data_IF_599834998121
#
_entry.id   IF_599834998121
#
_cell.length_a   1.000
_cell.length_b   1.000
_cell.length_c   1.000
_cell.angle_alpha   90.00
_cell.angle_beta   90.00
_cell.angle_gamma   90.00
#
_symmetry.space_group_name_H-M   'P 1'
#
loop_
_entity.id
_entity.type
_entity.pdbx_description
1 polymer ?
#
# COMPACT_ATOMS: atom_id res chain seq x y z
N UNK A 1 -2.10 -23.01 75.20
CA UNK A 1 -0.60 -22.75 74.13
C UNK A 1 -0.93 -22.93 72.55
N UNK A 2 -1.29 -21.51 71.79
CA UNK A 2 -1.74 -22.04 70.04
C UNK A 2 -0.42 -21.95 69.54
N UNK A 3 -0.58 -22.52 68.02
CA UNK A 3 0.01 -22.04 67.03
C UNK A 3 0.03 -22.77 66.09
N UNK A 4 -0.78 -22.24 65.21
CA UNK A 4 -1.30 -22.04 63.87
C UNK A 4 -0.28 -21.89 63.07
N UNK A 5 0.62 -22.58 62.33
CA UNK A 5 1.58 -21.45 61.14
C UNK A 5 0.35 -21.36 60.21
N UNK A 6 0.36 -20.31 60.00
CA UNK A 6 -0.73 -19.21 58.55
C UNK A 6 1.07 -19.47 57.36
N UNK A 7 0.28 -20.22 56.86
CA UNK A 7 1.50 -19.97 55.07
C UNK A 7 0.48 -18.62 54.37
N UNK A 8 1.00 -17.49 54.42
CA UNK A 8 0.87 -16.46 52.80
C UNK A 8 1.50 -16.52 52.05
N UNK A 9 0.84 -17.19 51.08
CA UNK A 9 1.51 -16.98 49.61
C UNK A 9 0.93 -15.51 49.31
N UNK A 10 2.07 -15.35 48.53
CA UNK A 10 1.85 -13.79 48.02
C UNK A 10 1.93 -14.29 46.65
N UNK A 11 0.56 -13.19 46.18
CA UNK A 11 0.66 -13.51 45.23
C UNK A 11 1.12 -12.57 44.12
N UNK A 12 2.26 -12.52 43.29
CA UNK A 12 2.69 -11.34 42.49
C UNK A 12 2.03 -10.77 41.49
N UNK A 13 1.05 -9.97 41.35
CA UNK A 13 0.72 -9.38 40.16
C UNK A 13 1.52 -8.78 39.66
N UNK A 14 1.80 -9.59 38.06
CA UNK A 14 2.85 -9.01 37.23
C UNK A 14 1.90 -8.23 36.33
N UNK A 15 1.94 -6.76 36.55
CA UNK A 15 1.97 -5.46 35.43
C UNK A 15 2.48 -6.23 33.98
N UNK A 16 1.89 -6.31 33.34
CA UNK A 16 2.39 -6.33 31.50
C UNK A 16 1.83 -4.79 31.35
N UNK A 17 2.91 -4.24 30.49
CA UNK A 17 2.46 -2.95 30.03
C UNK A 17 1.42 -3.08 28.80
N UNK A 18 0.49 -2.60 29.13
CA UNK A 18 -0.77 -2.19 28.12
C UNK A 18 -0.21 -1.49 27.24
N UNK A 19 0.52 -2.30 25.94
CA UNK A 19 0.81 -0.89 24.67
C UNK A 19 -0.45 -0.27 24.13
N UNK A 20 -0.59 1.36 23.86
CA UNK A 20 -1.64 1.61 23.63
C UNK A 20 -1.13 2.01 22.21
N UNK A 21 -2.17 1.46 21.81
CA UNK A 21 -2.13 1.93 20.21
C UNK A 21 -2.46 2.69 19.71
N UNK A 22 -1.66 4.04 19.59
CA UNK A 22 -1.94 5.32 19.27
C UNK A 22 -2.73 4.93 17.98
N UNK A 23 -3.70 5.90 17.37
CA UNK A 23 -4.50 6.10 16.02
C UNK A 23 -2.85 6.33 15.82
N UNK A 24 -2.52 5.45 14.26
CA UNK A 24 -1.79 5.82 13.20
C UNK A 24 -2.63 6.88 12.73
N UNK A 25 -2.25 8.34 12.79
CA UNK A 25 -3.31 9.38 11.72
C UNK A 25 -3.36 8.52 10.38
N UNK A 26 -4.37 9.06 10.42
CA UNK A 26 -5.23 8.87 8.52
C UNK A 26 -3.88 8.78 7.37
N UNK A 27 -3.61 7.60 7.04
CA UNK A 27 -2.65 7.86 5.80
C UNK A 27 -3.56 8.18 4.50
N UNK A 28 -2.97 9.45 4.67
CA UNK A 28 -3.67 10.51 3.24
C UNK A 28 -2.83 10.58 2.07
N UNK A 29 -3.09 10.82 0.61
CA UNK A 29 -2.13 11.10 -0.34
C UNK A 29 -1.04 11.92 -0.45
N UNK A 30 -1.93 13.47 0.01
CA UNK A 30 -0.92 14.50 0.37
C UNK A 30 0.43 14.53 1.55
N UNK A 31 0.46 13.80 2.57
CA UNK A 31 1.10 13.86 3.97
C UNK A 31 1.95 12.27 3.49
N UNK A 32 1.24 11.14 2.90
CA UNK A 32 2.14 10.31 3.04
C UNK A 32 2.31 9.87 1.35
N UNK A 33 1.69 9.51 0.78
CA UNK A 33 1.96 8.68 -0.68
C UNK A 33 2.37 9.79 -1.56
N UNK A 34 2.06 11.08 -1.61
CA UNK A 34 3.18 12.42 -2.26
C UNK A 34 4.14 12.40 -2.82
N UNK A 35 4.72 12.11 -1.32
CA UNK A 35 6.25 12.73 -1.05
C UNK A 35 7.18 11.02 -1.63
N UNK A 36 6.19 10.04 -1.10
CA UNK A 36 7.03 8.66 -1.90
C UNK A 36 6.80 8.56 -2.82
N UNK A 37 5.63 8.71 -3.94
CA UNK A 37 5.76 8.59 -5.36
C UNK A 37 6.41 9.53 -5.98
N UNK A 38 6.94 10.96 -5.48
CA UNK A 38 7.84 12.07 -5.93
C UNK A 38 9.36 11.59 -5.78
N UNK A 39 9.71 10.64 -4.77
CA UNK A 39 10.88 10.12 -4.53
C UNK A 39 10.93 9.20 -4.83
N UNK A 40 9.90 8.21 -5.14
CA UNK A 40 10.71 6.76 -5.73
C UNK A 40 9.68 6.17 -7.22
N UNK A 41 8.90 7.20 -7.69
CA UNK A 41 8.17 6.89 -9.07
C UNK A 41 8.12 8.17 -10.05
N UNK A 42 8.19 8.92 -9.17
CA UNK A 42 8.06 10.27 -10.62
C UNK A 42 8.76 10.70 -11.45
N UNK A 43 10.23 9.94 -11.89
CA UNK A 43 11.10 9.91 -12.72
C UNK A 43 10.55 9.18 -13.59
N UNK A 44 9.64 8.49 -13.96
CA UNK A 44 9.14 7.07 -14.64
C UNK A 44 7.67 7.86 -15.19
N UNK A 45 6.92 8.28 -14.19
CA UNK A 45 5.46 8.27 -13.92
C UNK A 45 5.14 9.78 -13.76
N UNK A 46 5.92 10.52 -13.79
CA UNK A 46 6.10 12.32 -13.57
C UNK A 46 5.13 12.99 -14.63
N UNK A 47 5.26 14.28 -14.78
CA UNK A 47 4.52 15.51 -15.10
C UNK A 47 4.94 15.37 -17.40
N UNK A 48 6.48 14.60 -17.06
CA UNK A 48 6.96 14.48 -18.12
C UNK A 48 6.82 13.02 -19.12
N UNK A 49 5.42 12.35 -18.07
CA UNK A 49 5.57 10.66 -18.69
C UNK A 49 4.19 11.07 -18.99
N UNK A 50 3.82 9.88 -20.40
CA UNK A 50 2.21 10.42 -21.39
C UNK A 50 1.20 9.78 -20.85
N UNK A 51 0.05 10.78 -20.98
CA UNK A 51 -1.00 9.83 -20.51
C UNK A 51 -1.83 8.00 -20.61
N UNK A 52 -2.01 7.52 -20.06
CA UNK A 52 -2.30 5.92 -20.27
C UNK A 52 -2.82 5.79 -21.73
N UNK A 53 -3.40 6.82 -22.40
CA UNK A 53 -3.94 6.60 -23.72
C UNK A 53 -2.29 6.75 -24.56
N UNK A 54 -1.99 7.62 -24.81
CA UNK A 54 -1.10 7.73 -25.81
C UNK A 54 0.22 7.09 -25.76
N UNK A 55 0.59 6.43 -24.40
CA UNK A 55 1.17 5.33 -23.52
C UNK A 55 1.24 4.07 -24.13
N UNK A 56 -0.28 3.38 -24.37
CA UNK A 56 -0.57 2.76 -25.09
C UNK A 56 -0.57 2.67 -26.72
N UNK A 57 -0.40 3.89 -26.91
CA UNK A 57 -0.77 3.77 -28.57
C UNK A 57 0.88 4.04 -29.22
N UNK A 58 1.76 4.03 -28.34
CA UNK A 58 3.24 4.12 -28.94
C UNK A 58 3.91 3.27 -27.37
N UNK A 59 3.89 2.55 -26.80
CA UNK A 59 4.47 1.63 -25.98
C UNK A 59 6.21 1.47 -26.04
N UNK A 60 6.03 1.25 -27.52
CA UNK A 60 7.57 0.64 -27.64
C UNK A 60 8.33 2.08 -27.71
N UNK A 61 8.10 3.10 -27.85
CA UNK A 61 8.97 4.57 -28.03
C UNK A 61 9.29 4.80 -26.24
N UNK A 62 8.26 4.78 -25.41
CA UNK A 62 8.17 5.35 -24.04
C UNK A 62 8.60 4.63 -23.23
N UNK A 63 8.72 2.96 -23.71
CA UNK A 63 9.49 2.10 -22.80
C UNK A 63 11.12 2.37 -23.00
N UNK A 64 11.48 2.67 -24.39
CA UNK A 64 12.97 3.39 -24.87
C UNK A 64 13.28 4.19 -23.96
N UNK A 65 12.35 5.44 -24.02
CA UNK A 65 12.85 6.21 -23.10
C UNK A 65 12.70 6.02 -21.77
N UNK A 66 12.20 5.23 -21.26
CA UNK A 66 12.11 5.52 -19.62
C UNK A 66 10.92 5.67 -18.74
N UNK A 67 9.85 5.39 -19.79
CA UNK A 67 8.27 6.24 -18.85
C UNK A 67 7.43 5.08 -19.38
N UNK A 68 6.86 4.89 -18.23
CA UNK A 68 5.21 5.01 -18.01
C UNK A 68 4.47 5.60 -18.30
N UNK A 69 2.83 5.38 -17.96
CA UNK A 69 1.83 6.39 -18.29
C UNK A 69 1.94 7.22 -16.59
N UNK A 70 1.82 8.67 -16.67
CA UNK A 70 1.41 9.21 -16.00
C UNK A 70 0.53 9.26 -14.76
N UNK A 71 1.07 8.92 -13.78
CA UNK A 71 0.62 9.21 -11.99
C UNK A 71 1.02 10.10 -11.25
N UNK A 72 1.45 11.55 -11.78
CA UNK A 72 1.64 12.26 -10.74
C UNK A 72 0.97 13.25 -9.81
N UNK A 73 -0.49 13.22 -10.04
CA UNK A 73 -1.59 14.06 -9.49
C UNK A 73 -2.31 12.37 -8.85
N UNK A 74 -2.99 13.10 -7.65
CA UNK A 74 -3.88 12.60 -7.01
C UNK A 74 -5.05 11.50 -8.06
N UNK A 75 -5.64 12.34 -9.03
CA UNK A 75 -6.64 11.87 -9.89
C UNK A 75 -5.85 10.98 -11.04
N UNK A 76 -4.95 11.22 -11.45
CA UNK A 76 -4.01 10.24 -12.35
C UNK A 76 -3.30 8.62 -11.79
N UNK A 77 -2.93 8.65 -10.42
CA UNK A 77 -2.97 7.89 -9.40
C UNK A 77 -3.60 6.89 -9.35
N UNK A 78 -5.11 7.44 -8.69
CA UNK A 78 -6.08 6.60 -8.26
C UNK A 78 -7.07 5.90 -9.92
N UNK A 79 -6.65 6.36 -11.05
CA UNK A 79 -7.12 6.04 -12.36
C UNK A 79 -6.85 4.24 -12.46
N UNK A 80 -5.42 4.23 -11.94
CA UNK A 80 -4.99 2.79 -11.41
C UNK A 80 -5.39 1.72 -10.46
N UNK A 81 -6.00 2.52 -9.64
CA UNK A 81 -6.38 1.90 -7.92
C UNK A 81 -7.86 1.68 -7.97
N UNK A 82 -8.84 2.20 -8.43
CA UNK A 82 -10.04 2.48 -8.79
C UNK A 82 -10.79 2.22 -9.95
N UNK A 83 -10.73 3.42 -11.21
CA UNK A 83 -11.63 2.90 -12.10
C UNK A 83 -10.85 4.17 -13.02
N UNK A 84 -10.56 3.96 -14.40
CA UNK A 84 -11.09 2.70 -15.50
C UNK A 84 -9.87 1.22 -15.01
N UNK A 85 -8.97 1.45 -14.28
CA UNK A 85 -7.52 0.46 -14.44
C UNK A 85 -7.38 -0.10 -13.39
N UNK A 86 -8.59 -0.85 -12.61
CA UNK A 86 -8.83 -0.81 -11.07
C UNK A 86 -7.99 -2.23 -11.09
N UNK A 87 -7.24 -2.20 -9.23
CA UNK A 87 -6.17 -3.26 -8.86
C UNK A 87 -4.81 -3.05 -9.94
N UNK A 88 -4.83 -2.34 -11.02
CA UNK A 88 -3.64 -2.31 -11.18
C UNK A 88 -1.86 -1.38 -10.57
N UNK A 89 -2.21 -0.75 -9.67
CA UNK A 89 -1.26 -0.05 -9.12
C UNK A 89 -0.95 -1.39 -8.26
N UNK A 90 -2.09 -1.90 -7.46
CA UNK A 90 -2.08 -3.25 -6.35
C UNK A 90 -1.39 -4.51 -7.27
N UNK A 91 -1.52 -4.86 -8.42
CA UNK A 91 -0.77 -5.77 -8.99
C UNK A 91 0.39 -5.83 -8.98
N UNK A 92 1.02 -4.02 -8.97
CA UNK A 92 2.38 -3.93 -9.65
C UNK A 92 2.96 -3.48 -8.51
N UNK A 93 2.47 -3.07 -7.06
CA UNK A 93 3.43 -2.78 -5.79
C UNK A 93 3.17 -4.26 -5.26
N UNK A 94 2.69 -5.04 -5.35
CA UNK A 94 2.06 -6.41 -4.37
C UNK A 94 3.50 -6.97 -4.46
N UNK A 95 3.72 -7.66 -3.14
CA UNK A 95 4.97 -8.28 -2.91
C UNK A 95 5.22 -10.07 -3.28
N UNK A 96 3.99 -10.27 -4.15
CA UNK A 96 3.86 -11.48 -4.46
C UNK A 96 3.19 -12.26 -2.99
N UNK A 97 2.94 -11.87 -2.03
CA UNK A 97 2.06 -12.73 -0.91
C UNK A 97 0.69 -13.08 -1.97
N UNK A 98 -0.08 -12.17 -2.55
CA UNK A 98 -1.35 -12.17 -3.20
C UNK A 98 -1.48 -13.35 -5.16
N UNK A 99 -0.07 -13.80 -5.08
CA UNK A 99 0.09 -14.55 -6.12
C UNK A 99 0.29 -15.64 -6.02
N UNK A 100 -0.28 -16.93 -6.89
CA UNK A 100 -0.15 -17.66 -6.67
C UNK A 100 1.55 -18.75 -6.91
N UNK A 101 2.20 -17.88 -7.54
CA UNK A 101 3.43 -17.99 -7.83
C UNK A 101 4.92 -17.71 -6.78
N UNK A 102 3.99 -16.96 -5.86
CA UNK A 102 5.08 -15.56 -5.30
C UNK A 102 5.80 -14.48 -6.01
N UNK A 103 5.38 -14.37 -6.92
CA UNK A 103 6.38 -13.44 -7.99
C UNK A 103 5.94 -12.01 -7.04
N UNK A 104 6.51 -11.32 -6.94
CA UNK A 104 6.16 -9.60 -6.39
C UNK A 104 5.79 -8.86 -8.06
N UNK A 105 5.13 -8.16 -7.38
CA UNK A 105 4.50 -6.91 -8.86
C UNK A 105 5.63 -6.31 -8.92
N UNK A 106 6.47 -6.41 -10.79
CA UNK A 106 7.42 -5.76 -11.39
C UNK A 106 7.72 -3.98 -10.82
N UNK A 107 6.48 -3.57 -10.51
CA UNK A 107 6.89 -2.26 -9.55
C UNK A 107 7.22 -2.06 -8.18
N UNK A 108 7.15 -3.86 -7.58
CA UNK A 108 7.32 -3.58 -5.74
C UNK A 108 8.75 -3.61 -5.63
N UNK A 109 10.05 -3.60 -6.29
CA UNK A 109 11.46 -2.94 -6.46
C UNK A 109 11.87 -1.81 -6.20
N UNK A 110 10.95 -0.93 -6.48
CA UNK A 110 10.97 0.42 -6.28
C UNK A 110 10.47 1.16 -5.16
N UNK A 111 9.83 0.83 -4.41
CA UNK A 111 9.22 0.75 -2.88
C UNK A 111 10.61 1.28 -2.34
N UNK A 112 11.63 0.87 -2.21
CA UNK A 112 12.75 0.91 -1.67
C UNK A 112 13.91 -0.28 -2.23
N UNK A 113 15.20 0.65 -1.42
CA UNK A 113 16.44 0.20 -1.72
C UNK A 113 16.66 -1.52 -0.90
N UNK A 114 15.64 -1.90 0.24
CA UNK A 114 15.74 -3.08 1.13
C UNK A 114 14.40 -3.68 1.25
N UNK A 115 14.44 -4.50 1.68
CA UNK A 115 12.83 -5.58 1.60
C UNK A 115 11.95 -4.54 2.86
N UNK A 116 12.83 -4.42 3.84
CA UNK A 116 12.33 -3.58 4.93
C UNK A 116 11.81 -2.18 4.74
N UNK A 117 12.68 -1.31 4.27
CA UNK A 117 11.92 -0.34 3.13
C UNK A 117 10.47 -0.69 2.30
N UNK A 118 11.07 -1.22 1.64
CA UNK A 118 9.92 -1.96 0.15
C UNK A 118 8.71 -2.25 1.12
N UNK A 119 8.65 -2.78 2.54
CA UNK A 119 7.55 -3.31 3.00
C UNK A 119 7.34 -2.52 3.60
N UNK A 120 7.77 -1.44 4.86
CA UNK A 120 7.21 -0.19 5.52
C UNK A 120 6.97 0.55 4.23
N UNK A 121 7.14 0.71 2.93
CA UNK A 121 6.44 1.46 1.77
C UNK A 121 5.31 1.44 1.03
N UNK A 122 5.18 -0.25 1.16
CA UNK A 122 3.78 -0.94 0.74
C UNK A 122 2.74 -1.00 1.56
N UNK A 123 3.35 -1.16 3.47
CA UNK A 123 2.10 -0.77 4.00
C UNK A 123 1.43 0.41 4.04
N UNK A 124 2.28 1.82 3.89
CA UNK A 124 1.45 2.81 3.44
C UNK A 124 0.48 2.74 2.15
N UNK A 125 0.52 2.26 1.00
CA UNK A 125 -0.17 2.52 -0.01
C UNK A 125 -1.32 1.23 0.39
N UNK A 126 -1.09 0.40 0.98
CA UNK A 126 -2.29 -0.89 1.63
C UNK A 126 -3.33 0.28 2.48
N UNK A 127 -2.17 0.62 3.44
CA UNK A 127 -3.33 1.64 4.44
C UNK A 127 -4.28 2.42 4.05
N UNK A 128 -3.56 3.17 2.66
CA UNK A 128 -4.27 4.68 2.05
C UNK A 128 -5.10 4.35 1.16
N UNK A 129 -5.04 2.81 0.38
CA UNK A 129 -6.30 1.92 -0.17
C UNK A 129 -7.42 1.76 0.72
N UNK A 130 -6.83 0.99 1.78
CA UNK A 130 -8.27 0.50 2.45
C UNK A 130 -7.74 -0.28 3.27
N UNK A 131 -6.75 -0.94 3.69
CA UNK A 131 -5.88 -1.82 4.16
C UNK A 131 -5.90 -3.27 3.17
N UNK A 132 -5.81 -4.52 4.23
CA UNK A 132 -5.72 -5.56 3.12
C UNK A 132 -7.60 -6.54 2.08
N UNK A 133 -8.38 -5.51 2.83
CA UNK A 133 -10.38 -5.77 2.84
C UNK A 133 -10.01 -5.18 1.07
N UNK A 134 -9.25 -3.93 1.06
CA UNK A 134 -9.69 -3.42 0.10
C UNK A 134 -8.11 -3.81 -1.10
N UNK A 135 -6.89 -4.64 -0.40
CA UNK A 135 -6.15 -4.60 -1.49
C UNK A 135 -6.27 -5.82 -2.12
N UNK A 136 -7.22 -5.24 -3.72
CA UNK A 136 -7.45 -6.28 -4.74
C UNK A 136 -6.52 -6.99 -5.67
N UNK A 137 -6.42 -7.59 -6.31
CA UNK A 137 -5.78 -8.21 -7.35
C UNK A 137 -6.77 -8.18 -8.90
N UNK A 138 -8.31 -7.86 -8.42
CA UNK A 138 -9.51 -7.98 -9.55
C UNK A 138 -8.89 -6.83 -10.64
N UNK A 139 -9.20 -6.87 -11.59
CA UNK A 139 -9.42 -6.00 -12.73
C UNK A 139 -10.86 -5.52 -12.94
N UNK A 140 -11.42 -4.23 -13.32
CA UNK A 140 -12.62 -3.83 -13.65
C UNK A 140 -13.51 -4.27 -14.16
N UNK A 141 -13.03 -5.70 -14.86
CA UNK A 141 -14.61 -6.46 -14.91
C UNK A 141 -14.35 -7.45 -14.07
N UNK A 142 -13.91 -7.73 -12.98
CA UNK A 142 -13.93 -8.87 -11.63
C UNK A 142 -14.60 -8.18 -10.49
N UNK A 143 -14.35 -6.87 -10.45
CA UNK A 143 -14.97 -6.11 -9.02
C UNK A 143 -16.13 -5.85 -9.00
N UNK A 144 -16.69 -5.98 -7.41
CA UNK A 144 -18.10 -5.63 -7.69
C UNK A 144 -17.80 -4.56 -7.28
N UNK A 145 -19.10 -3.73 -7.09
CA UNK A 145 -19.68 -1.96 -6.52
C UNK A 145 -19.20 -1.99 -5.00
N UNK A 146 -19.58 -3.25 -4.51
CA UNK A 146 -19.78 -3.33 -2.91
C UNK A 146 -18.10 -3.21 -2.60
N UNK A 147 -17.30 -4.62 -3.57
CA UNK A 147 -15.72 -4.10 -3.29
C UNK A 147 -15.10 -2.75 -3.84
N UNK A 148 -15.64 -1.91 -4.52
CA UNK A 148 -15.18 -0.74 -4.76
C UNK A 148 -15.25 0.65 -3.47
N UNK A 149 -16.29 0.35 -2.37
CA UNK A 149 -16.87 1.27 -2.03
C UNK A 149 -15.90 0.41 -0.76
N UNK A 150 -14.64 0.04 -0.62
CA UNK A 150 -13.98 -0.24 0.43
C UNK A 150 -12.94 0.31 0.28
N UNK A 151 -12.35 1.54 -1.24
CA UNK A 151 -11.55 1.86 -1.15
C UNK A 151 -11.56 3.82 -0.10
N UNK A 152 -10.78 3.66 0.29
CA UNK A 152 -10.67 4.71 1.17
C UNK A 152 -10.32 5.97 0.51
N UNK A 153 -9.18 6.09 -0.32
CA UNK A 153 -8.01 7.17 -1.19
C UNK A 153 -8.32 8.16 -0.08
N UNK A 154 -8.14 8.58 0.83
CA UNK A 154 -7.93 9.70 1.86
C UNK A 154 -6.66 10.76 0.81
N UNK A 155 -7.42 12.11 0.80
CA UNK A 155 -6.64 12.86 0.25
C UNK A 155 -5.50 13.72 0.45
#
# INVERSE_FOLDING_TARGET
MFRTRKLVAALALVFAPVVSASPMNEVTYREHIRPLWENNCAQCHGATAPYRGEFREDRARYERENKGPRMDTYADLVYFIAWPSTGALMRRLDDGGNTANGKPGNMYQYLGGSEEERQKNLALFRAWVGGDEAWTMKRSGEISKEELERFKLAY
#
